data_IF_122922551833
#
_entry.id   IF_122922551833
#
_cell.length_a   1.000
_cell.length_b   1.000
_cell.length_c   1.000
_cell.angle_alpha   90.00
_cell.angle_beta   90.00
_cell.angle_gamma   90.00
#
_symmetry.space_group_name_H-M   'P 1'
#
loop_
_entity.id
_entity.type
_entity.pdbx_description
1 polymer ?
#
# COMPACT_ATOMS: atom_id res chain seq x y z
N UNK A 1 65.69 -112.04 102.97
CA UNK A 1 64.44 -111.85 102.43
C UNK A 1 64.27 -110.40 103.38
N UNK A 2 64.25 -110.34 104.56
CA UNK A 2 63.84 -109.00 104.93
C UNK A 2 64.66 -107.59 104.46
N UNK A 3 65.69 -107.42 104.20
CA UNK A 3 66.27 -106.42 103.64
C UNK A 3 65.79 -106.07 102.26
N UNK A 4 65.43 -107.30 101.74
CA UNK A 4 64.86 -106.41 99.92
C UNK A 4 63.43 -106.07 100.16
N UNK A 5 62.80 -106.23 101.17
CA UNK A 5 61.14 -106.15 101.55
C UNK A 5 61.67 -105.08 102.20
N UNK A 6 62.92 -104.29 103.18
CA UNK A 6 62.37 -103.19 103.35
C UNK A 6 63.14 -101.93 102.17
N UNK A 7 63.94 -102.04 101.61
CA UNK A 7 64.10 -102.14 100.37
C UNK A 7 62.99 -101.08 99.42
N UNK A 8 62.32 -102.39 99.33
CA UNK A 8 61.21 -102.19 98.28
C UNK A 8 60.30 -101.32 98.64
N UNK A 9 59.92 -101.62 100.38
CA UNK A 9 59.06 -100.69 101.01
C UNK A 9 59.18 -99.35 100.95
N UNK A 10 60.84 -99.06 101.26
CA UNK A 10 61.46 -97.59 101.13
C UNK A 10 61.10 -97.14 99.80
N UNK A 11 61.46 -97.68 98.46
CA UNK A 11 61.41 -96.96 97.22
C UNK A 11 59.58 -97.09 96.99
N UNK A 12 58.85 -98.05 97.31
CA UNK A 12 57.82 -97.22 97.20
C UNK A 12 57.01 -96.22 97.97
N UNK A 13 57.10 -96.25 99.39
CA UNK A 13 57.48 -94.99 99.96
C UNK A 13 57.72 -93.37 99.45
N UNK A 14 58.61 -93.64 98.44
CA UNK A 14 59.50 -92.51 97.92
C UNK A 14 58.81 -92.37 96.76
N UNK A 15 58.14 -93.16 95.73
CA UNK A 15 57.51 -93.37 94.31
C UNK A 15 56.24 -92.72 95.13
N UNK A 16 55.22 -92.73 96.25
CA UNK A 16 54.02 -92.19 96.90
C UNK A 16 54.25 -90.75 97.08
N UNK A 17 55.72 -90.66 97.71
CA UNK A 17 55.75 -89.01 97.89
C UNK A 17 56.19 -88.24 96.53
N UNK A 18 57.01 -88.80 95.91
CA UNK A 18 56.84 -88.29 94.22
C UNK A 18 55.62 -88.21 93.37
N UNK A 19 54.82 -88.75 93.56
CA UNK A 19 53.24 -88.89 93.41
C UNK A 19 52.27 -88.01 93.78
N UNK A 20 52.46 -87.84 95.33
CA UNK A 20 51.71 -86.88 96.13
C UNK A 20 52.37 -85.37 95.75
N UNK A 21 53.56 -84.72 95.65
CA UNK A 21 53.96 -84.02 94.92
C UNK A 21 53.75 -83.88 93.23
N UNK A 22 53.43 -84.44 92.45
CA UNK A 22 53.33 -84.31 91.23
C UNK A 22 51.67 -83.85 91.17
N UNK A 23 50.88 -84.94 91.69
CA UNK A 23 49.27 -84.64 91.93
C UNK A 23 49.47 -83.31 92.17
N UNK A 24 49.98 -82.79 93.42
CA UNK A 24 49.70 -81.31 93.59
C UNK A 24 50.38 -80.47 92.93
N UNK A 25 51.01 -80.72 92.14
CA UNK A 25 51.71 -79.52 91.17
C UNK A 25 50.74 -79.89 89.83
N UNK A 26 50.46 -80.83 89.32
CA UNK A 26 48.99 -81.03 88.45
C UNK A 26 47.64 -80.31 89.37
N UNK A 27 47.10 -80.56 90.06
CA UNK A 27 46.17 -79.85 90.24
C UNK A 27 46.56 -78.69 90.58
N UNK A 28 47.55 -78.01 91.29
CA UNK A 28 47.77 -76.41 90.59
C UNK A 28 48.20 -75.57 89.55
N UNK A 29 48.04 -76.27 88.44
CA UNK A 29 48.57 -76.67 86.98
C UNK A 29 46.99 -76.25 86.62
N UNK A 30 46.33 -77.26 87.06
CA UNK A 30 44.76 -77.34 86.78
C UNK A 30 44.04 -76.30 87.60
N UNK A 31 44.06 -75.72 88.81
CA UNK A 31 44.01 -74.45 89.33
C UNK A 31 43.99 -73.11 88.35
N UNK A 32 45.40 -73.07 87.64
CA UNK A 32 45.70 -71.84 87.23
C UNK A 32 45.37 -71.89 86.04
N UNK A 33 45.31 -73.02 85.26
CA UNK A 33 44.41 -72.76 84.27
C UNK A 33 43.20 -72.77 84.18
N UNK A 34 42.26 -72.75 85.07
CA UNK A 34 41.24 -72.43 84.95
C UNK A 34 40.52 -71.53 85.03
N UNK A 35 41.45 -70.67 86.40
CA UNK A 35 42.00 -69.14 86.47
C UNK A 35 42.03 -68.73 85.13
N UNK A 36 42.60 -68.99 84.22
CA UNK A 36 43.30 -68.01 83.41
C UNK A 36 42.20 -68.14 82.56
N UNK A 37 41.20 -69.39 82.06
CA UNK A 37 40.22 -69.75 81.33
C UNK A 37 38.86 -68.98 81.69
N UNK A 38 38.90 -68.76 83.12
CA UNK A 38 37.85 -67.77 83.52
C UNK A 38 38.66 -66.29 83.21
N UNK A 39 39.23 -65.83 83.30
CA UNK A 39 39.94 -64.62 82.82
C UNK A 39 39.85 -64.18 81.46
N UNK A 40 39.78 -65.12 80.54
CA UNK A 40 39.91 -65.21 79.24
C UNK A 40 38.54 -65.19 78.68
N UNK A 41 37.95 -65.69 79.36
CA UNK A 41 36.41 -65.30 79.25
C UNK A 41 35.80 -64.17 80.12
N UNK A 42 35.97 -63.79 80.86
CA UNK A 42 35.81 -62.30 81.12
C UNK A 42 36.48 -61.04 80.40
N UNK A 43 37.19 -61.28 79.94
CA UNK A 43 38.41 -60.48 78.83
C UNK A 43 37.56 -60.74 77.45
N UNK A 44 36.82 -61.35 76.92
CA UNK A 44 36.15 -61.86 75.41
C UNK A 44 34.42 -61.19 76.19
N UNK A 45 34.50 -61.30 77.13
CA UNK A 45 32.67 -60.85 77.24
C UNK A 45 33.37 -58.84 77.47
N UNK A 46 34.00 -58.38 78.05
CA UNK A 46 34.46 -56.80 78.11
C UNK A 46 34.39 -56.69 77.15
N UNK A 47 35.43 -57.19 76.28
CA UNK A 47 35.74 -56.45 74.85
C UNK A 47 34.17 -56.54 73.83
N UNK A 48 33.74 -57.79 74.22
CA UNK A 48 32.34 -57.34 73.62
C UNK A 48 31.40 -56.12 73.50
N UNK A 49 31.40 -56.39 75.34
CA UNK A 49 30.42 -55.00 75.42
C UNK A 49 31.15 -53.53 75.72
N UNK A 50 32.23 -53.52 75.22
CA UNK A 50 33.07 -52.25 75.06
C UNK A 50 32.73 -51.83 73.30
N UNK A 51 33.47 -53.04 72.47
CA UNK A 51 32.77 -52.81 70.98
C UNK A 51 31.11 -52.53 70.87
N UNK A 52 29.88 -53.17 71.45
CA UNK A 52 28.39 -52.52 71.64
C UNK A 52 28.57 -51.06 72.03
N UNK A 53 29.30 -50.23 73.22
CA UNK A 53 29.17 -49.40 73.85
C UNK A 53 29.68 -48.72 72.64
N UNK A 54 31.19 -48.41 71.98
CA UNK A 54 31.66 -47.86 71.11
C UNK A 54 30.69 -47.59 69.84
N UNK A 55 30.12 -49.07 69.13
CA UNK A 55 29.11 -48.84 68.04
C UNK A 55 28.16 -48.30 68.45
N UNK A 56 27.48 -48.04 69.65
CA UNK A 56 26.34 -47.01 70.05
C UNK A 56 26.75 -45.84 70.13
N UNK A 57 28.37 -45.65 70.50
CA UNK A 57 28.48 -44.33 71.15
C UNK A 57 29.13 -43.50 69.22
N UNK A 58 29.25 -44.49 68.23
CA UNK A 58 29.46 -44.07 66.43
C UNK A 58 27.82 -44.21 66.14
N UNK A 59 27.23 -44.74 66.48
CA UNK A 59 26.07 -44.43 65.85
C UNK A 59 25.10 -43.26 66.21
N UNK A 60 25.43 -42.94 67.89
CA UNK A 60 24.60 -41.70 68.42
C UNK A 60 25.16 -40.34 67.74
N UNK A 61 26.45 -40.44 67.66
CA UNK A 61 27.49 -39.59 67.26
C UNK A 61 26.98 -39.09 65.36
N UNK A 62 26.94 -40.10 64.66
CA UNK A 62 26.59 -40.16 63.29
C UNK A 62 25.00 -39.64 62.78
N UNK A 63 24.03 -39.75 63.89
CA UNK A 63 22.62 -39.50 63.71
C UNK A 63 22.41 -38.13 64.59
N UNK A 64 23.15 -37.65 65.17
CA UNK A 64 23.55 -36.27 66.03
C UNK A 64 23.85 -35.17 64.71
N UNK A 65 24.97 -35.92 64.26
CA UNK A 65 25.82 -35.12 63.05
C UNK A 65 24.73 -34.92 61.94
N UNK A 66 24.22 -35.82 61.71
CA UNK A 66 22.98 -35.78 60.20
C UNK A 66 22.33 -34.50 60.95
N UNK A 67 21.19 -35.00 61.78
CA UNK A 67 20.37 -34.18 62.52
C UNK A 67 20.76 -32.50 62.36
N UNK A 68 22.02 -32.02 62.87
CA UNK A 68 22.39 -31.38 62.95
C UNK A 68 22.58 -30.41 61.38
N UNK A 69 23.11 -31.29 60.67
CA UNK A 69 23.33 -30.94 59.20
C UNK A 69 22.07 -30.75 58.08
N UNK A 70 20.96 -31.53 58.86
CA UNK A 70 19.70 -31.13 58.13
C UNK A 70 18.73 -29.85 58.54
N UNK A 71 19.29 -29.53 59.71
CA UNK A 71 18.68 -28.38 61.02
C UNK A 71 19.71 -27.03 60.08
N UNK A 72 20.89 -27.43 59.82
CA UNK A 72 21.80 -26.18 58.95
C UNK A 72 21.01 -25.90 57.81
N UNK A 73 20.72 -26.31 57.22
CA UNK A 73 20.12 -26.54 55.70
C UNK A 73 18.88 -25.88 55.83
N UNK A 74 17.73 -26.22 56.59
CA UNK A 74 16.85 -26.02 56.89
C UNK A 74 16.72 -24.43 57.45
N UNK A 75 18.09 -24.00 58.07
CA UNK A 75 18.27 -22.72 58.65
C UNK A 75 18.53 -21.62 57.76
N UNK A 76 19.47 -22.11 56.84
CA UNK A 76 19.87 -21.57 55.01
C UNK A 76 18.77 -21.06 54.67
N UNK A 77 17.84 -22.31 53.96
CA UNK A 77 16.44 -21.84 53.28
C UNK A 77 15.44 -20.93 53.53
N UNK A 78 15.16 -21.07 55.12
CA UNK A 78 14.16 -20.05 56.04
C UNK A 78 14.99 -18.82 55.98
N UNK A 79 16.37 -18.70 56.02
CA UNK A 79 16.96 -17.12 56.13
C UNK A 79 16.65 -16.46 54.75
N UNK A 80 17.33 -17.21 53.29
CA UNK A 80 17.01 -17.31 52.38
C UNK A 80 15.54 -16.83 51.44
N UNK A 81 14.68 -17.76 52.51
CA UNK A 81 13.09 -17.30 52.26
C UNK A 81 12.77 -15.96 53.23
N UNK A 82 13.27 -15.74 54.11
CA UNK A 82 12.77 -14.67 54.75
C UNK A 82 13.43 -13.08 54.32
N UNK A 83 14.60 -13.16 53.79
CA UNK A 83 15.22 -12.09 52.77
C UNK A 83 14.09 -11.97 51.73
N UNK A 84 13.54 -12.83 51.03
CA UNK A 84 12.99 -12.76 49.63
C UNK A 84 12.02 -11.66 50.41
N UNK A 85 11.00 -12.01 51.11
CA UNK A 85 9.56 -11.63 51.66
C UNK A 85 10.40 -10.28 52.69
N UNK A 86 10.93 -9.87 52.81
CA UNK A 86 11.90 -8.65 53.18
C UNK A 86 11.76 -7.66 52.19
N UNK A 87 12.34 -8.38 51.12
CA UNK A 87 12.91 -7.62 50.32
C UNK A 87 11.16 -7.23 49.19
N UNK A 88 10.56 -8.08 49.22
CA UNK A 88 9.28 -7.81 48.54
C UNK A 88 8.19 -6.81 49.66
N UNK A 89 8.15 -7.05 50.89
CA UNK A 89 7.53 -6.43 51.80
C UNK A 89 7.92 -4.47 51.47
N UNK A 90 9.50 -4.31 51.64
CA UNK A 90 10.08 -3.12 51.29
C UNK A 90 9.65 -2.47 50.09
N UNK A 91 9.45 -3.09 48.78
CA UNK A 91 9.24 -3.09 47.68
C UNK A 91 8.28 -2.59 47.16
N UNK A 92 7.11 -3.34 47.73
CA UNK A 92 5.27 -3.22 48.25
C UNK A 92 5.24 -2.00 48.59
N UNK A 93 5.95 -1.53 49.92
CA UNK A 93 5.92 -0.07 51.22
C UNK A 93 6.39 0.88 50.15
N UNK A 94 7.41 0.83 49.50
CA UNK A 94 7.89 1.73 48.26
C UNK A 94 6.82 2.42 47.59
N UNK A 95 6.06 1.29 47.03
CA UNK A 95 5.05 1.20 45.98
C UNK A 95 3.62 1.94 46.31
N UNK A 96 3.30 1.61 48.12
CA UNK A 96 2.07 2.20 48.41
C UNK A 96 2.70 3.55 48.87
N UNK A 97 3.71 3.77 49.63
CA UNK A 97 4.50 5.22 49.68
C UNK A 97 3.78 5.81 48.69
N UNK A 98 4.40 5.80 47.11
CA UNK A 98 3.93 6.68 45.96
C UNK A 98 2.44 6.46 45.54
N UNK A 99 1.95 5.74 45.81
CA UNK A 99 0.26 5.61 45.63
C UNK A 99 -0.44 6.58 46.76
N UNK A 100 0.20 6.25 47.61
CA UNK A 100 -0.56 7.71 48.55
C UNK A 100 -0.40 9.08 48.24
N UNK A 101 0.69 9.07 47.60
CA UNK A 101 0.78 10.73 47.12
C UNK A 101 0.13 10.45 46.06
N UNK A 102 -0.50 9.83 45.11
CA UNK A 102 -1.73 10.01 44.39
C UNK A 102 -3.21 10.08 44.35
N UNK A 103 -3.53 9.71 46.00
CA UNK A 103 -4.59 9.38 46.23
C UNK A 103 -4.65 10.93 47.60
N UNK A 104 -3.70 11.50 47.86
CA UNK A 104 -3.99 12.32 48.69
C UNK A 104 -4.16 13.57 47.83
N UNK A 105 -3.14 13.10 46.75
CA UNK A 105 -4.00 14.17 45.34
C UNK A 105 -5.76 14.54 45.22
N UNK A 106 -5.51 13.26 44.42
CA UNK A 106 -6.71 12.83 44.37
C UNK A 106 -8.19 13.42 45.40
N UNK A 107 -7.89 13.28 46.35
CA UNK A 107 -8.80 13.69 47.74
C UNK A 107 -9.24 15.14 47.46
N UNK A 108 -7.27 16.15 47.53
CA UNK A 108 -7.83 17.26 47.64
C UNK A 108 -8.44 18.14 45.95
N UNK A 109 -8.48 17.24 45.71
CA UNK A 109 -9.19 17.46 44.00
C UNK A 109 -10.54 17.69 44.01
N UNK A 110 -10.96 16.09 45.04
CA UNK A 110 -12.15 15.70 44.96
C UNK A 110 -13.08 16.97 46.11
N UNK A 111 -12.00 17.32 47.36
CA UNK A 111 -12.46 18.59 48.08
C UNK A 111 -12.74 19.70 47.39
N UNK A 112 -12.28 20.08 46.34
CA UNK A 112 -11.90 21.31 45.81
C UNK A 112 -13.09 21.40 44.41
N UNK A 113 -13.51 20.04 43.99
CA UNK A 113 -14.51 19.84 42.93
C UNK A 113 -15.43 19.65 43.19
N UNK A 114 -16.39 20.43 43.56
CA UNK A 114 -17.66 19.58 44.31
C UNK A 114 -18.43 18.97 44.05
N UNK A 115 -18.46 19.16 42.17
CA UNK A 115 -18.94 17.95 41.75
C UNK A 115 -18.89 16.33 41.88
N UNK A 116 -17.52 16.27 42.59
CA UNK A 116 -17.37 14.82 42.28
C UNK A 116 -17.25 14.34 44.13
N UNK A 117 -18.08 12.91 44.67
CA UNK A 117 -18.60 13.10 46.32
C UNK A 117 -17.24 11.82 46.51
N UNK A 118 -16.50 11.25 45.55
CA UNK A 118 -15.67 10.24 45.45
C UNK A 118 -14.21 10.37 44.28
N UNK A 119 -13.69 9.62 44.80
CA UNK A 119 -12.35 9.64 43.76
C UNK A 119 -12.82 8.87 42.73
N UNK A 120 -13.24 7.44 43.05
CA UNK A 120 -13.99 7.23 42.07
C UNK A 120 -14.98 7.61 41.00
N UNK A 121 -16.10 8.37 41.57
CA UNK A 121 -16.32 10.09 40.44
C UNK A 121 -15.75 9.84 39.53
N UNK A 122 -14.23 10.91 39.78
CA UNK A 122 -13.78 11.62 39.25
C UNK A 122 -12.99 10.40 38.39
N UNK A 123 -12.52 9.28 38.37
CA UNK A 123 -12.17 8.14 37.74
C UNK A 123 -13.34 8.10 36.65
N UNK A 124 -14.21 7.17 36.91
CA UNK A 124 -15.18 7.19 35.93
C UNK A 124 -14.97 8.36 35.17
N UNK A 125 -15.49 9.33 35.65
CA UNK A 125 -15.82 10.79 34.82
C UNK A 125 -14.52 10.81 33.70
N UNK A 126 -13.58 10.82 34.12
CA UNK A 126 -12.06 10.70 33.68
C UNK A 126 -11.60 9.58 32.66
N UNK A 127 -12.25 8.38 32.70
CA UNK A 127 -12.55 6.97 31.53
C UNK A 127 -13.27 7.49 30.56
N UNK A 128 -14.69 7.96 30.98
CA UNK A 128 -15.45 8.44 29.98
C UNK A 128 -15.46 9.09 28.75
N UNK A 129 -14.65 10.72 29.58
CA UNK A 129 -14.16 11.48 28.67
C UNK A 129 -12.81 11.00 27.94
N UNK A 130 -11.99 10.39 28.46
CA UNK A 130 -10.80 9.56 27.60
C UNK A 130 -11.47 8.99 26.29
N UNK A 131 -12.49 7.94 26.57
CA UNK A 131 -13.42 7.14 25.44
C UNK A 131 -13.89 8.20 24.58
N UNK A 132 -14.29 9.06 25.20
CA UNK A 132 -15.53 9.89 24.12
C UNK A 132 -14.29 10.85 23.72
N UNK A 133 -12.59 11.15 23.93
CA UNK A 133 -11.83 12.03 23.29
C UNK A 133 -11.12 10.78 22.23
N UNK A 134 -10.77 9.44 22.64
CA UNK A 134 -10.49 9.03 21.68
C UNK A 134 -11.55 8.60 20.47
N UNK A 135 -12.46 8.20 20.44
CA UNK A 135 -13.93 8.26 19.50
C UNK A 135 -14.02 9.49 18.51
N UNK A 136 -13.78 10.83 19.12
CA UNK A 136 -13.95 11.79 18.56
C UNK A 136 -12.73 12.44 17.88
N UNK A 137 -11.51 11.41 18.17
CA UNK A 137 -9.99 11.75 17.38
C UNK A 137 -10.08 10.85 16.04
N UNK A 138 -10.88 9.62 16.46
CA UNK A 138 -10.73 8.54 15.20
C UNK A 138 -11.84 9.11 13.98
N UNK A 139 -13.03 9.59 14.67
CA UNK A 139 -13.94 10.49 13.79
C UNK A 139 -12.86 11.64 13.21
N UNK A 140 -12.50 12.10 14.17
CA UNK A 140 -12.01 14.10 13.01
C UNK A 140 -10.66 12.84 12.35
N UNK A 141 -9.93 12.19 12.12
CA UNK A 141 -9.16 11.31 10.90
C UNK A 141 -10.06 11.03 9.94
N UNK A 142 -11.19 10.47 10.12
CA UNK A 142 -11.90 9.67 8.97
C UNK A 142 -12.50 10.84 8.52
N UNK A 143 -13.04 12.17 8.74
CA UNK A 143 -13.67 12.77 8.42
C UNK A 143 -12.20 13.81 7.79
N UNK A 144 -10.93 13.94 8.04
CA UNK A 144 -9.75 14.28 7.34
C UNK A 144 -9.83 13.76 6.04
N UNK A 145 -9.42 12.63 6.48
CA UNK A 145 -9.07 11.30 5.36
C UNK A 145 -10.41 11.90 4.10
N UNK A 146 -11.52 11.68 4.61
CA UNK A 146 -12.77 11.48 3.41
C UNK A 146 -12.69 12.84 2.68
N UNK A 147 -12.78 14.47 3.64
CA UNK A 147 -12.31 15.71 2.88
C UNK A 147 -11.05 15.43 1.59
N UNK A 148 -10.22 14.98 1.89
CA UNK A 148 -9.15 15.08 1.13
C UNK A 148 -9.21 14.23 -0.13
N UNK A 149 -10.27 13.32 -0.27
CA UNK A 149 -10.46 12.14 -0.99
C UNK A 149 -11.89 13.20 -1.89
N UNK A 150 -12.39 13.96 -1.43
CA UNK A 150 -13.54 15.01 -2.05
C UNK A 150 -12.86 15.91 -2.74
N UNK A 151 -11.85 16.56 -2.19
CA UNK A 151 -10.77 17.46 -2.75
C UNK A 151 -9.77 16.61 -3.54
N UNK A 152 -9.26 15.58 -3.76
CA UNK A 152 -8.86 15.02 -4.71
C UNK A 152 -9.46 14.92 -6.39
N UNK A 153 -10.96 14.51 -5.96
CA UNK A 153 -11.72 13.90 -6.80
C UNK A 153 -12.23 15.46 -7.53
N UNK A 154 -12.82 16.36 -6.62
CA UNK A 154 -12.92 18.16 -7.20
C UNK A 154 -12.01 18.27 -8.02
N UNK A 155 -10.34 17.86 -7.61
CA UNK A 155 -9.56 18.73 -8.84
C UNK A 155 -9.68 18.03 -9.23
N UNK A 156 -9.74 17.03 -9.65
CA UNK A 156 -9.58 15.65 -11.07
C UNK A 156 -10.56 16.20 -11.67
N UNK A 157 -11.64 16.79 -11.24
CA UNK A 157 -13.32 16.69 -11.99
C UNK A 157 -12.97 18.27 -12.72
N UNK A 158 -12.44 19.28 -12.28
CA UNK A 158 -12.35 20.52 -12.79
C UNK A 158 -11.40 20.40 -13.51
N UNK A 159 -10.07 19.35 -13.49
CA UNK A 159 -9.36 19.53 -14.48
C UNK A 159 -9.72 18.53 -16.10
N UNK A 160 -10.43 17.86 -15.66
CA UNK A 160 -11.40 16.43 -16.59
C UNK A 160 -12.12 17.91 -17.57
N UNK A 161 -13.04 18.65 -17.02
CA UNK A 161 -13.23 19.55 -17.79
C UNK A 161 -13.28 20.61 -18.22
N UNK A 162 -11.87 21.59 -17.67
CA UNK A 162 -10.96 22.22 -18.12
C UNK A 162 -10.63 21.89 -20.07
N UNK A 163 -9.89 20.56 -19.60
CA UNK A 163 -9.41 19.85 -20.70
C UNK A 163 -10.37 19.94 -21.58
N UNK A 164 -11.56 19.11 -21.63
CA UNK A 164 -12.64 19.00 -22.41
C UNK A 164 -13.42 20.19 -22.84
N UNK A 165 -13.55 21.54 -22.24
CA UNK A 165 -13.82 22.68 -23.16
C UNK A 165 -12.61 23.26 -23.75
N UNK A 166 -11.51 22.43 -23.64
CA UNK A 166 -10.22 23.25 -24.44
C UNK A 166 -10.42 22.11 -25.61
N UNK A 167 -10.60 21.05 -25.61
CA UNK A 167 -11.19 19.90 -27.04
C UNK A 167 -11.65 20.41 -27.41
N UNK A 168 -13.21 20.83 -27.07
CA UNK A 168 -14.59 21.82 -27.60
C UNK A 168 -14.06 22.87 -28.36
N UNK A 169 -12.96 24.07 -27.67
CA UNK A 169 -12.72 25.07 -28.56
C UNK A 169 -11.81 25.09 -29.37
N UNK A 170 -10.94 23.66 -29.66
CA UNK A 170 -10.04 23.77 -30.80
C UNK A 170 -10.96 23.00 -31.99
N UNK A 171 -11.85 21.93 -31.48
CA UNK A 171 -13.20 21.58 -32.68
C UNK A 171 -14.08 22.90 -33.10
N UNK A 172 -14.52 23.55 -32.35
CA UNK A 172 -15.55 25.11 -33.16
C UNK A 172 -14.10 25.79 -33.76
N UNK A 173 -12.82 25.77 -33.55
CA UNK A 173 -12.18 26.64 -33.99
C UNK A 173 -12.04 26.10 -35.41
N UNK A 174 -11.79 24.69 -35.39
CA UNK A 174 -11.60 23.65 -36.90
C UNK A 174 -12.53 24.18 -37.31
N UNK A 175 -13.85 24.08 -36.94
CA UNK A 175 -14.93 23.94 -37.92
C UNK A 175 -15.36 24.98 -38.56
N UNK A 176 -15.41 26.24 -37.76
CA UNK A 176 -14.96 27.82 -38.15
C UNK A 176 -14.24 27.71 -38.98
N UNK A 177 -12.97 27.42 -39.37
CA UNK A 177 -11.91 27.45 -40.07
C UNK A 177 -12.42 27.06 -41.68
N UNK A 178 -12.87 25.64 -41.66
CA UNK A 178 -13.80 25.18 -42.09
C UNK A 178 -15.02 25.92 -43.27
N UNK A 179 -15.99 26.21 -42.43
CA UNK A 179 -16.54 26.86 -42.35
C UNK A 179 -16.36 28.25 -43.52
N UNK A 180 -15.79 28.89 -42.98
CA UNK A 180 -14.84 30.33 -43.60
C UNK A 180 -14.44 29.88 -44.83
N UNK A 181 -13.45 28.39 -45.35
CA UNK A 181 -12.64 28.44 -46.37
C UNK A 181 -14.12 27.95 -47.20
N UNK A 182 -15.31 27.42 -47.07
CA UNK A 182 -16.11 26.86 -47.79
C UNK A 182 -17.11 27.62 -48.24
N UNK A 183 -16.81 29.70 -47.54
CA UNK A 183 -17.84 30.66 -47.89
C UNK A 183 -16.87 31.19 -48.95
N UNK A 184 -15.57 31.37 -48.86
CA UNK A 184 -14.90 31.95 -49.94
C UNK A 184 -14.59 31.11 -51.13
N UNK A 185 -14.77 29.48 -51.19
CA UNK A 185 -14.56 28.95 -52.24
C UNK A 185 -16.09 29.39 -52.77
N UNK A 186 -17.21 29.58 -52.21
CA UNK A 186 -18.50 29.24 -52.78
C UNK A 186 -18.56 30.88 -53.43
N UNK A 187 -18.02 32.11 -52.75
CA UNK A 187 -18.13 33.41 -53.12
C UNK A 187 -17.51 33.73 -54.44
N UNK A 188 -16.22 32.47 -54.38
CA UNK A 188 -15.53 32.37 -55.96
C UNK A 188 -16.47 32.13 -57.25
N UNK A 189 -16.81 31.10 -57.19
CA UNK A 189 -17.66 30.44 -57.66
C UNK A 189 -19.07 31.54 -58.40
N UNK A 190 -19.80 32.18 -57.12
CA UNK A 190 -20.60 33.06 -57.22
C UNK A 190 -19.87 34.25 -58.97
N UNK A 191 -19.08 34.51 -57.99
CA UNK A 191 -18.27 35.55 -59.17
C UNK A 191 -18.10 35.49 -60.31
N UNK A 192 -17.56 33.90 -61.03
CA UNK A 192 -17.63 33.05 -61.87
C UNK A 192 -18.67 33.05 -62.61
N UNK A 193 -19.86 32.73 -61.92
CA UNK A 193 -21.25 32.33 -62.75
C UNK A 193 -21.73 33.66 -62.96
N UNK A 194 -21.17 34.94 -62.06
CA UNK A 194 -22.06 36.25 -62.55
C UNK A 194 -20.85 37.13 -63.53
N UNK A 195 -20.18 36.87 -63.74
CA UNK A 195 -18.81 37.07 -64.80
C UNK A 195 -19.52 36.17 -66.28
N UNK A 196 -20.03 35.17 -66.06
CA UNK A 196 -20.26 34.22 -67.22
C UNK A 196 -21.77 34.91 -67.51
N UNK A 197 -22.48 34.73 -66.71
CA UNK A 197 -24.35 35.61 -66.56
C UNK A 197 -23.95 36.68 -67.28
N UNK A 198 -23.27 38.07 -67.11
CA UNK A 198 -22.78 38.90 -67.96
C UNK A 198 -22.10 38.86 -69.34
N UNK A 199 -21.13 38.07 -69.34
CA UNK A 199 -20.83 37.96 -71.28
C UNK A 199 -21.99 37.15 -71.92
N UNK A 200 -22.63 36.20 -70.88
CA UNK A 200 -23.49 35.88 -72.11
C UNK A 200 -24.73 36.46 -72.28
N UNK A 201 -25.28 38.04 -71.01
CA UNK A 201 -26.28 38.96 -71.53
C UNK A 201 -25.56 40.20 -72.32
N UNK A 202 -24.41 39.97 -72.62
CA UNK A 202 -23.46 40.87 -73.38
C UNK A 202 -23.80 39.97 -74.69
N UNK A 203 -23.69 39.20 -75.04
CA UNK A 203 -23.78 38.42 -76.24
C UNK A 203 -24.94 38.59 -76.74
N UNK A 204 -25.67 38.44 -76.07
CA UNK A 204 -27.45 37.90 -76.44
C UNK A 204 -27.80 39.43 -77.07
N UNK A 205 -27.55 40.17 -76.23
CA UNK A 205 -27.40 41.99 -76.76
C UNK A 205 -26.86 42.26 -77.65
N UNK A 206 -25.78 41.92 -78.26
CA UNK A 206 -25.18 41.93 -78.99
C UNK A 206 -25.77 41.52 -80.36
N UNK A 207 -25.96 40.21 -80.18
CA UNK A 207 -27.08 39.00 -81.31
C UNK A 207 -28.20 39.82 -81.32
N UNK A 208 -29.03 40.47 -80.55
CA UNK A 208 -30.15 40.85 -80.94
C UNK A 208 -29.89 42.36 -81.12
N UNK A 209 -28.73 43.01 -81.60
CA UNK A 209 -28.71 44.39 -82.14
C UNK A 209 -28.12 43.70 -83.99
N UNK A 210 -27.63 42.74 -84.00
CA UNK A 210 -27.41 42.56 -85.49
C UNK A 210 -28.34 41.95 -85.87
N UNK A 211 -29.43 41.20 -85.22
CA UNK A 211 -30.96 41.39 -85.81
C UNK A 211 -31.81 42.47 -86.32
N UNK A 212 -31.49 43.04 -85.43
CA UNK A 212 -32.22 44.56 -85.42
C UNK A 212 -31.76 45.27 -86.70
N UNK A 213 -30.48 45.55 -87.11
CA UNK A 213 -29.53 45.95 -88.10
C UNK A 213 -30.01 45.29 -89.28
N UNK A 214 -30.20 44.17 -89.55
CA UNK A 214 -30.30 43.47 -90.59
C UNK A 214 -31.55 43.19 -90.83
N UNK A 215 -33.07 43.46 -90.06
CA UNK A 215 -34.33 43.77 -90.15
C UNK A 215 -34.42 44.97 -91.03
N UNK A 216 -33.70 45.94 -89.85
CA UNK A 216 -33.94 47.63 -90.44
C UNK A 216 -33.37 47.55 -92.05
N UNK A 217 -32.41 47.46 -92.02
CA UNK A 217 -31.65 46.94 -93.67
C UNK A 217 -32.41 46.58 -94.65
N UNK A 218 -32.86 45.30 -94.39
CA UNK A 218 -34.01 44.83 -95.19
C UNK A 218 -35.62 44.94 -95.57
N UNK A 219 -35.83 45.86 -94.42
CA UNK A 219 -36.98 47.05 -94.66
C UNK A 219 -37.14 48.04 -95.28
N UNK A 220 -35.62 48.79 -95.16
CA UNK A 220 -35.50 49.99 -96.27
C UNK A 220 -35.38 49.46 -97.46
N UNK A 221 -34.67 48.00 -97.76
CA UNK A 221 -34.19 47.66 -98.97
C UNK A 221 -35.68 47.11 -99.66
N UNK A 222 -36.78 46.64 -99.19
CA UNK A 222 -38.19 46.07 -99.44
C UNK A 222 -38.96 47.29 -99.98
N UNK A 223 -38.85 48.26 -98.89
CA UNK A 223 -39.96 49.56 -99.69
C UNK A 223 -39.40 50.23 -100.79
N UNK A 224 -38.14 50.31 -101.37
CA UNK A 224 -37.69 50.60 -102.63
C UNK A 224 -37.79 49.68 -103.74
N UNK A 225 -37.17 48.09 -103.29
CA UNK A 225 -37.32 47.12 -104.13
C UNK A 225 -38.92 46.92 -104.74
N UNK A 226 -39.39 46.45 -106.13
CA UNK A 226 -39.96 46.47 -106.65
C UNK A 226 -40.40 44.88 -106.00
N UNK A 227 -39.70 44.07 -105.82
CA UNK A 227 -40.03 42.67 -105.78
C UNK A 227 -39.56 42.47 -104.10
N UNK A 228 -41.17 42.43 -103.33
CA UNK A 228 -40.96 42.50 -101.99
C UNK A 228 -41.09 40.75 -101.74
N UNK A 229 -39.88 40.39 -100.40
CA UNK A 229 -39.67 39.48 -100.08
C UNK A 229 -40.42 39.34 -98.63
N UNK A 230 -40.72 37.85 -98.23
CA UNK A 230 -41.23 37.79 -96.67
C UNK A 230 -39.30 38.24 -96.04
N UNK A 231 -39.76 39.01 -95.01
CA UNK A 231 -38.71 38.77 -93.63
C UNK A 231 -38.69 37.15 -93.13
N UNK A 232 -37.31 36.79 -93.15
CA UNK A 232 -36.77 35.89 -92.74
C UNK A 232 -36.40 35.68 -91.06
N UNK A 233 -36.66 34.88 -90.40
CA UNK A 233 -36.07 34.75 -88.83
C UNK A 233 -34.30 34.68 -88.67
N UNK A 234 -33.60 34.51 -89.85
CA UNK A 234 -32.62 34.40 -89.10
C UNK A 234 -31.94 35.57 -90.38
N UNK A 235 -31.36 36.52 -89.19
CA UNK A 235 -30.40 37.71 -90.09
C UNK A 235 -29.93 38.06 -91.10
N UNK A 236 -29.01 36.09 -91.19
CA UNK A 236 -27.90 36.08 -92.18
C UNK A 236 -28.31 36.51 -93.22
N UNK A 237 -29.90 35.27 -93.98
CA UNK A 237 -30.63 35.44 -94.91
C UNK A 237 -31.00 36.93 -95.27
N UNK A 238 -31.45 37.62 -94.42
CA UNK A 238 -31.81 38.83 -94.36
C UNK A 238 -30.69 40.02 -95.39
N UNK A 239 -29.37 39.37 -94.82
CA UNK A 239 -28.91 40.30 -95.11
C UNK A 239 -27.59 39.80 -96.57
N UNK A 240 -28.18 38.41 -96.98
CA UNK A 240 -28.02 38.16 -97.95
C UNK A 240 -28.68 38.56 -99.45
N UNK A 241 -30.63 38.63 -99.10
CA UNK A 241 -31.44 39.36 -99.52
C UNK A 241 -30.95 40.76 -100.00
N UNK A 242 -30.41 41.65 -98.53
CA UNK A 242 -29.97 42.93 -98.55
C UNK A 242 -28.71 43.39 -100.30
N UNK A 243 -27.68 42.04 -99.89
CA UNK A 243 -26.45 41.87 -100.53
C UNK A 243 -27.08 41.52 -102.33
N UNK A 244 -27.53 40.98 -102.19
CA UNK A 244 -28.14 40.46 -103.82
C UNK A 244 -28.61 42.06 -104.36
N UNK A 245 -29.53 42.74 -103.80
CA UNK A 245 -30.41 43.56 -104.85
C UNK A 245 -29.15 44.76 -104.56
N UNK A 246 -28.62 45.10 -103.31
CA UNK A 246 -27.15 45.86 -103.49
C UNK A 246 -26.18 45.80 -104.97
N UNK A 247 -25.91 44.51 -104.59
CA UNK A 247 -25.06 43.69 -105.77
C UNK A 247 -26.23 44.14 -107.50
N UNK A 248 -27.42 43.82 -107.12
CA UNK A 248 -27.85 44.28 -108.55
C UNK A 248 -28.24 45.77 -108.91
N UNK A 249 -28.20 46.21 -108.05
CA UNK A 249 -28.79 47.78 -107.99
C UNK A 249 -26.93 48.38 -108.89
N UNK A 250 -25.62 47.69 -108.00
CA UNK A 250 -24.14 48.18 -109.04
C UNK A 250 -24.39 47.69 -110.11
N UNK A 251 -24.53 46.54 -110.24
CA UNK A 251 -24.45 46.00 -111.37
C UNK A 251 -25.30 47.01 -112.44
N UNK A 252 -26.61 47.00 -112.06
CA UNK A 252 -27.20 48.24 -113.18
C UNK A 252 -26.99 49.66 -112.87
N UNK A 253 -26.04 50.24 -112.03
CA UNK A 253 -24.98 51.40 -112.72
C UNK A 253 -24.03 51.51 -113.09
N UNK A 254 -23.19 50.26 -113.05
CA UNK A 254 -22.15 49.93 -114.33
C UNK A 254 -22.54 49.87 -115.46
N UNK A 255 -23.49 49.52 -115.71
CA UNK A 255 -24.42 49.27 -117.34
C UNK A 255 -25.13 50.26 -117.27
N UNK A 256 -25.45 51.58 -116.97
CA UNK A 256 -26.13 53.26 -116.73
C UNK A 256 -24.95 53.54 -117.10
N UNK A 257 -23.83 53.53 -116.18
CA UNK A 257 -22.62 54.54 -116.96
C UNK A 257 -21.86 53.92 -117.56
N UNK A 258 -21.83 52.68 -118.16
CA UNK A 258 -21.67 52.36 -119.51
C UNK A 258 -22.26 52.63 -120.75
N UNK A 259 -23.45 53.03 -120.74
CA UNK A 259 -24.19 53.67 -121.66
C UNK A 259 -24.66 55.36 -122.25
N UNK A 260 -24.10 55.97 -120.74
CA UNK A 260 -24.54 57.34 -121.36
C UNK A 260 -22.82 58.30 -120.51
N UNK A 261 -21.66 57.92 -121.44
CA UNK A 261 -20.78 58.68 -120.83
C UNK A 261 -19.62 58.55 -122.40
N UNK A 262 -20.25 58.72 -123.76
CA UNK A 262 -18.92 59.21 -124.59
C UNK A 262 -19.66 60.69 -124.86
N UNK A 263 -19.06 61.98 -125.47
CA UNK A 263 -18.88 63.15 -125.56
C UNK A 263 -19.93 64.12 -126.19
N UNK A 264 -19.63 65.71 -126.65
CA UNK A 264 -18.49 66.02 -126.28
C UNK A 264 -18.57 67.74 -126.29
N UNK A 265 -17.46 68.44 -125.48
CA UNK A 265 -17.37 69.23 -125.28
C UNK A 265 -18.14 71.15 -125.78
N UNK A 266 -18.35 71.99 -125.27
CA UNK A 266 -17.48 73.42 -126.05
C UNK A 266 -16.95 73.71 -125.58
N UNK A 267 -15.84 74.73 -126.43
CA UNK A 267 -15.26 75.92 -126.72
C UNK A 267 -15.60 77.29 -126.39
N UNK A 268 -15.01 78.01 -125.45
CA UNK A 268 -15.09 79.73 -125.79
C UNK A 268 -14.54 80.39 -124.55
N UNK A 269 -13.72 81.10 -124.50
CA UNK A 269 -12.82 81.57 -123.59
C UNK A 269 -11.20 81.34 -123.44
#
# INVERSE_FOLDING_TARGET
>A
MHLVHEELERQKVECAQKEEILQKREDDLRDKDLKLQESLIGFSRFLQENAVKKKRAEKKSADEIKSRLEKEQEIIQLEEALLKLKLHRSATLANLDRLMMYQKYLESVVEKATQYHEINDLMIRHATLDASRQDLKEHLAMCTEHNDELRAEFQNYKKSTANEIMTLNNEVSMTKQFVEQKKLETSQLQLQIDQMLQMAAARTLARSQICMAAENLFFRIDQVSVISRPLQDNPIKNLDMVSDFVTDLNYIQKLYKGTYGRNPTPKGG
#
